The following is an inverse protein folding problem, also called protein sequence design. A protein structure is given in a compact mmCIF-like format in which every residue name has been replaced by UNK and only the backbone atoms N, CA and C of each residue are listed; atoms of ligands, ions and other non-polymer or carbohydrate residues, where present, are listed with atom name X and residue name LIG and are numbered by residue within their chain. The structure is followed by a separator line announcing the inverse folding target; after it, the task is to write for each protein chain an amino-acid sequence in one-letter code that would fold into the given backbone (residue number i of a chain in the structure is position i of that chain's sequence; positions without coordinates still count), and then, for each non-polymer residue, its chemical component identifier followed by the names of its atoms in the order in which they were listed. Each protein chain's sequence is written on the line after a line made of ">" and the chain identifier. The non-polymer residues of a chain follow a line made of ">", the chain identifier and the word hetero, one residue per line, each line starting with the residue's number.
data_IF_238497826835
#
_entry.id   IF_238497826835
#
_cell.length_a   1.000
_cell.length_b   1.000
_cell.length_c   1.000
_cell.angle_alpha   90.00
_cell.angle_beta   90.00
_cell.angle_gamma   90.00
#
_symmetry.space_group_name_H-M   'P 1'
#
loop_
_entity.id
_entity.type
_entity.pdbx_description
1 polymer ?
#
# COMPACT_ATOMS: atom_id res chain seq x y z
N UNK A 1 -20.65 -12.54 -14.98
CA UNK A 1 -20.85 -11.28 -14.09
C UNK A 1 -20.08 -10.07 -14.58
N UNK A 2 -20.37 -8.76 -14.72
CA UNK A 2 -20.12 -8.02 -15.49
C UNK A 2 -18.92 -6.82 -14.79
N UNK A 3 -18.21 -6.99 -15.32
CA UNK A 3 -16.33 -5.78 -14.62
C UNK A 3 -17.14 -4.88 -14.12
N UNK A 4 -18.16 -3.99 -14.24
CA UNK A 4 -19.18 -3.08 -13.41
C UNK A 4 -19.44 -3.82 -11.74
N UNK A 5 -20.21 -4.61 -12.08
CA UNK A 5 -20.42 -5.79 -10.92
C UNK A 5 -19.19 -6.23 -9.61
N UNK A 6 -18.28 -6.43 -10.67
CA UNK A 6 -16.62 -7.07 -9.96
C UNK A 6 -16.41 -6.25 -9.18
N UNK A 7 -16.10 -5.03 -9.80
CA UNK A 7 -15.55 -3.60 -9.66
C UNK A 7 -16.23 -3.00 -7.97
N UNK A 8 -17.70 -2.97 -8.15
CA UNK A 8 -18.63 -2.55 -7.11
C UNK A 8 -18.48 -3.25 -6.15
N UNK A 9 -18.37 -4.91 -6.58
CA UNK A 9 -18.26 -6.19 -4.78
C UNK A 9 -16.96 -5.22 -4.19
N UNK A 10 -15.58 -5.57 -5.26
CA UNK A 10 -14.42 -5.37 -4.66
C UNK A 10 -14.43 -3.64 -3.55
N UNK A 11 -15.22 -2.28 -4.35
CA UNK A 11 -15.48 -1.70 -3.55
C UNK A 11 -16.05 -1.53 -1.90
N UNK A 12 -17.17 -2.54 -1.95
CA UNK A 12 -18.19 -2.60 -1.44
C UNK A 12 -17.25 -3.32 -0.21
N UNK A 13 -16.61 -4.69 -0.48
CA UNK A 13 -16.17 -5.70 0.61
C UNK A 13 -14.86 -4.97 1.15
N UNK A 14 -14.01 -4.08 0.44
CA UNK A 14 -13.03 -3.51 0.90
C UNK A 14 -13.38 -2.47 1.47
N UNK A 15 -14.62 -1.63 1.56
CA UNK A 15 -14.73 -0.46 1.78
C UNK A 15 -13.65 0.58 1.44
N UNK A 16 -13.45 0.47 0.03
CA UNK A 16 -12.81 1.36 -1.21
C UNK A 16 -11.35 1.95 -0.72
N UNK A 17 -10.92 0.65 -0.25
CA UNK A 17 -9.44 0.23 0.18
C UNK A 17 -9.41 1.30 1.56
N UNK A 18 -10.54 1.59 2.44
CA UNK A 18 -9.95 2.03 3.71
C UNK A 18 -9.55 1.49 4.62
N UNK A 19 -9.73 0.54 4.91
CA UNK A 19 -9.16 -0.40 5.96
C UNK A 19 -7.53 -0.89 5.41
N UNK A 20 -7.55 -1.14 3.88
CA UNK A 20 -5.87 -1.24 3.71
C UNK A 20 -5.70 -0.23 3.37
N UNK A 21 -6.00 0.86 3.87
CA UNK A 21 -4.57 1.60 4.11
C UNK A 21 -4.75 1.98 5.18
N UNK A 22 -5.39 1.63 6.26
CA UNK A 22 -5.24 1.98 7.82
C UNK A 22 -4.27 0.94 8.27
N UNK A 23 -4.13 -0.10 7.92
CA UNK A 23 -3.37 -1.29 7.90
C UNK A 23 -2.02 -0.87 7.14
N UNK A 24 -2.00 -0.37 6.51
CA UNK A 24 -0.58 0.05 5.60
C UNK A 24 0.38 0.88 5.99
N UNK A 25 -0.51 2.11 6.68
CA UNK A 25 -0.28 3.16 7.22
C UNK A 25 0.22 3.15 8.49
N UNK A 26 -0.14 2.09 9.04
CA UNK A 26 0.39 1.87 10.74
C UNK A 26 1.46 0.78 10.41
N UNK A 27 1.46 0.15 9.69
CA UNK A 27 2.67 -1.07 9.37
C UNK A 27 3.90 -0.11 8.70
N UNK A 28 3.82 1.05 7.73
CA UNK A 28 4.86 2.51 7.43
C UNK A 28 4.76 2.80 8.88
N UNK A 29 4.07 3.73 9.62
CA UNK A 29 4.66 4.06 10.87
C UNK A 29 5.27 3.55 11.96
N UNK A 30 5.07 2.05 12.24
CA UNK A 30 5.62 0.86 12.91
C UNK A 30 7.10 1.31 12.36
N UNK A 31 7.37 0.99 10.85
CA UNK A 31 8.83 1.15 10.28
C UNK A 31 9.32 2.03 10.75
N UNK A 32 8.68 3.35 10.32
CA UNK A 32 9.08 4.82 10.49
C UNK A 32 9.84 4.82 11.91
N UNK A 33 8.75 4.45 12.74
CA UNK A 33 8.89 4.55 14.39
C UNK A 33 10.48 3.93 14.44
N UNK A 34 10.51 2.56 14.25
CA UNK A 34 11.47 1.87 14.50
C UNK A 34 12.99 1.85 13.96
N UNK A 35 12.77 2.82 12.64
CA UNK A 35 14.36 3.29 12.29
C UNK A 35 14.21 4.61 12.63
N UNK A 36 13.64 5.49 13.53
CA UNK A 36 14.01 6.56 14.11
C UNK A 36 14.29 6.38 15.36
N UNK A 37 14.04 5.38 15.89
CA UNK A 37 14.24 5.30 17.36
C UNK A 37 14.44 4.17 17.64
N UNK A 38 15.50 2.94 17.21
CA UNK A 38 15.92 2.12 17.39
C UNK A 38 16.83 1.56 16.57
N UNK A 39 16.57 1.09 15.41
CA UNK A 39 17.73 0.77 14.04
C UNK A 39 16.76 0.38 13.02
N UNK A 40 18.06 0.67 11.69
CA UNK A 40 17.58 0.41 10.30
C UNK A 40 16.99 -1.06 10.00
N UNK A 41 17.99 -1.79 10.91
CA UNK A 41 17.69 -3.13 10.10
C UNK A 41 16.27 -3.61 10.76
N UNK A 42 15.65 -3.02 12.19
CA UNK A 42 14.23 -3.18 12.98
C UNK A 42 13.35 -2.80 11.56
N UNK A 43 13.52 -1.56 11.22
CA UNK A 43 12.41 -0.60 10.46
C UNK A 43 12.44 -1.42 8.96
N UNK A 44 13.36 -1.56 8.19
CA UNK A 44 13.65 -3.00 6.99
C UNK A 44 12.45 -3.76 7.15
N UNK A 45 12.93 -4.67 8.42
CA UNK A 45 12.35 -6.21 8.82
C UNK A 45 10.75 -6.19 9.04
N UNK A 46 10.23 -4.74 9.56
CA UNK A 46 8.89 -4.80 10.04
C UNK A 46 8.16 -3.92 8.76
N UNK A 47 8.95 -3.11 7.74
CA UNK A 47 8.02 -2.92 6.42
C UNK A 47 7.77 -4.25 5.56
N UNK A 48 8.87 -4.91 5.12
CA UNK A 48 9.11 -6.40 4.72
C UNK A 48 7.92 -6.96 5.54
N UNK A 49 8.06 -7.75 6.34
CA UNK A 49 7.06 -8.79 7.29
C UNK A 49 5.99 -8.06 7.57
N UNK A 50 5.60 -6.84 7.82
CA UNK A 50 3.97 -5.92 7.88
C UNK A 50 3.52 -5.95 6.29
N UNK A 51 4.42 -5.59 5.18
CA UNK A 51 3.95 -5.82 4.43
C UNK A 51 3.31 -6.82 3.42
N UNK A 52 4.25 -8.03 4.10
CA UNK A 52 3.37 -9.69 3.66
C UNK A 52 2.24 -9.74 4.25
N UNK A 53 2.14 -9.48 5.37
CA UNK A 53 0.95 -9.74 6.52
C UNK A 53 -0.61 -8.44 6.07
N UNK A 54 -0.42 -7.75 5.19
CA UNK A 54 -0.63 -6.62 4.57
C UNK A 54 -2.39 -7.16 4.51
N UNK A 55 -3.01 -8.33 3.92
CA UNK A 55 -3.90 -9.04 2.99
C UNK A 55 -4.41 -9.31 4.86
N UNK A 56 -3.63 -10.33 5.14
CA UNK A 56 -4.79 -10.67 6.17
C UNK A 56 -4.95 -10.31 6.92
N UNK A 57 -4.15 -8.93 7.96
CA UNK A 57 -4.38 -8.20 8.69
C UNK A 57 -5.34 -7.15 7.97
N UNK A 58 -6.21 -6.83 6.84
CA UNK A 58 -7.10 -6.04 6.18
C UNK A 58 -8.17 -6.94 6.50
N UNK A 59 -8.26 -8.59 5.78
CA UNK A 59 -9.15 -9.26 6.52
C UNK A 59 -9.79 -9.30 7.98
N UNK A 60 -8.88 -9.62 8.81
CA UNK A 60 -8.67 -9.77 10.40
C UNK A 60 -9.37 -7.93 10.61
N UNK A 61 -9.37 -7.00 10.28
CA UNK A 61 -9.86 -6.00 10.68
C UNK A 61 -11.46 -6.11 10.09
N UNK A 62 -11.55 -6.32 8.84
CA UNK A 62 -12.90 -6.26 8.36
C UNK A 62 -13.80 -6.91 9.02
N UNK A 63 -13.27 -8.42 9.36
CA UNK A 63 -13.92 -9.34 10.22
C UNK A 63 -14.09 -8.57 11.89
N UNK A 64 -13.47 -8.14 12.60
CA UNK A 64 -13.91 -7.58 13.54
C UNK A 64 -14.98 -6.44 13.06
N UNK A 65 -14.62 -5.74 11.80
CA UNK A 65 -15.78 -4.44 12.34
C UNK A 65 -16.98 -5.36 11.60
N UNK A 66 -17.15 -6.18 11.65
CA UNK A 66 -18.55 -7.34 10.88
C UNK A 66 -18.77 -7.23 9.47
N UNK A 67 -17.49 -7.19 8.70
CA UNK A 67 -17.83 -7.06 7.19
C UNK A 67 -17.52 -8.61 6.49
N UNK A 68 -17.73 -8.61 5.41
CA UNK A 68 -17.43 -9.28 4.52
C UNK A 68 -15.84 -9.30 3.86
N UNK A 69 -14.98 -10.61 4.00
CA UNK A 69 -13.72 -10.47 4.36
C UNK A 69 -13.09 -11.07 2.57
N UNK A 70 -13.95 -11.37 2.08
CA UNK A 70 -13.59 -12.13 0.60
C UNK A 70 -14.10 -11.35 -0.24
N UNK A 71 -13.73 -11.64 -1.62
CA UNK A 71 -14.81 -11.47 -2.73
C UNK A 71 -15.93 -12.79 -3.17
N UNK A 72 -16.75 -12.81 -3.66
CA UNK A 72 -17.19 -14.67 -3.83
C UNK A 72 -16.96 -14.43 -4.89
N UNK A 73 -16.66 -16.26 -4.96
CA UNK A 73 -16.02 -16.93 -5.72
C UNK A 73 -16.06 -16.76 -7.15
N UNK A 74 -17.10 -16.16 -8.00
CA UNK A 74 -17.50 -15.46 -9.29
C UNK A 74 -17.28 -14.62 -9.49
N UNK A 75 -16.70 -13.94 -8.21
CA UNK A 75 -15.70 -12.56 -9.06
C UNK A 75 -14.41 -12.58 -9.15
N UNK A 76 -14.12 -12.59 -10.63
CA UNK A 76 -12.49 -13.09 -11.49
C UNK A 76 -11.38 -11.89 -10.78
N UNK A 77 -12.01 -10.76 -10.33
CA UNK A 77 -10.97 -10.04 -9.54
C UNK A 77 -10.02 -10.31 -8.26
N UNK A 78 -10.76 -11.51 -7.54
CA UNK A 78 -9.50 -12.45 -6.77
C UNK A 78 -8.12 -12.71 -6.67
N UNK A 79 -8.21 -12.77 -8.30
CA UNK A 79 -7.01 -13.41 -8.93
C UNK A 79 -5.85 -12.43 -9.74
N UNK A 80 -6.92 -11.32 -10.09
CA UNK A 80 -6.32 -10.28 -10.43
C UNK A 80 -5.70 -9.42 -8.76
N UNK A 81 -6.13 -9.60 -7.99
CA UNK A 81 -6.13 -8.58 -7.08
C UNK A 81 -4.26 -9.72 -6.20
N UNK A 82 -4.83 -10.89 -6.41
CA UNK A 82 -3.55 -11.59 -5.97
C UNK A 82 -2.54 -11.29 -6.79
N UNK A 83 -2.49 -11.49 -8.32
CA UNK A 83 -1.40 -11.03 -9.30
C UNK A 83 -0.83 -9.79 -9.10
N UNK A 84 -1.60 -8.50 -8.57
CA UNK A 84 -1.65 -7.21 -8.60
C UNK A 84 -0.34 -7.63 -7.14
N UNK A 85 -0.63 -7.90 -5.85
CA UNK A 85 -0.27 -8.27 -4.44
C UNK A 85 1.16 -8.52 -4.59
N UNK A 86 1.49 -9.94 -5.08
CA UNK A 86 2.63 -10.64 -5.78
C UNK A 86 3.39 -9.29 -6.41
N UNK A 87 3.16 -8.56 -6.99
CA UNK A 87 4.38 -7.30 -7.71
C UNK A 87 5.42 -7.15 -6.27
N UNK A 88 4.49 -6.82 -5.23
CA UNK A 88 5.83 -6.44 -4.50
C UNK A 88 6.82 -7.02 -4.14
N UNK A 89 6.56 -8.50 -3.49
CA UNK A 89 7.45 -8.96 -2.86
C UNK A 89 8.57 -9.41 -4.28
N UNK A 90 7.87 -9.58 -5.78
CA UNK A 90 8.58 -9.73 -6.93
C UNK A 90 10.16 -8.65 -6.99
N UNK A 91 9.24 -7.85 -6.31
CA UNK A 91 10.07 -6.34 -6.41
C UNK A 91 11.37 -5.77 -5.55
N UNK A 92 11.01 -7.22 -4.46
CA UNK A 92 12.44 -6.78 -3.36
C UNK A 92 13.93 -7.11 -3.64
N UNK A 93 13.87 -7.86 -4.75
CA UNK A 93 15.22 -7.58 -4.94
C UNK A 93 16.08 -6.27 -5.99
N UNK A 94 14.73 -5.61 -5.87
CA UNK A 94 14.93 -4.48 -6.57
C UNK A 94 15.43 -3.20 -5.85
N UNK A 95 14.47 -3.08 -4.95
CA UNK A 95 14.56 -2.51 -3.85
C UNK A 95 16.12 -2.92 -2.61
N UNK A 96 16.42 -3.99 -2.94
CA UNK A 96 17.57 -4.63 -1.77
C UNK A 96 19.14 -4.18 -2.69
N UNK A 97 18.39 -4.42 -3.96
CA UNK A 97 19.99 -3.58 -4.80
C UNK A 97 19.56 -1.91 -4.79
N UNK A 98 18.83 -1.19 -4.45
CA UNK A 98 19.05 0.06 -4.00
C UNK A 98 19.82 0.65 -3.18
N UNK A 99 18.97 -0.14 -1.97
CA UNK A 99 19.08 -0.23 -0.02
C UNK A 99 20.77 -0.70 -0.23
N UNK A 100 21.12 -0.78 -0.97
CA UNK A 100 22.98 -1.93 -1.28
C UNK A 100 23.83 -1.10 -1.57
N UNK A 101 23.28 -0.09 -2.63
CA UNK A 101 24.14 1.30 -3.05
C UNK A 101 24.03 2.46 -2.19
N UNK A 102 22.71 3.03 -1.92
CA UNK A 102 22.65 3.23 -0.33
C UNK A 102 21.41 3.19 0.54
N UNK A 103 21.37 2.87 1.54
CA UNK A 103 20.81 2.47 2.51
C UNK A 103 19.41 3.65 2.39
N UNK A 104 19.70 4.64 2.44
CA UNK A 104 18.80 5.56 2.76
C UNK A 104 17.82 5.87 1.57
N UNK A 105 18.00 4.98 0.34
CA UNK A 105 16.81 4.34 -0.76
C UNK A 105 16.07 3.46 -0.47
N UNK A 106 16.11 2.92 0.38
CA UNK A 106 15.02 1.91 1.08
C UNK A 106 13.94 2.16 1.04
N UNK A 107 13.21 3.72 1.70
CA UNK A 107 12.33 3.85 1.87
C UNK A 107 11.81 4.34 0.41
N UNK A 108 12.34 5.53 -0.18
CA UNK A 108 12.37 5.85 -1.62
C UNK A 108 12.01 4.44 -2.50
N UNK A 109 12.65 3.80 -2.60
CA UNK A 109 12.64 2.97 -3.77
C UNK A 109 11.30 1.94 -3.31
N UNK A 110 11.09 1.89 -1.87
CA UNK A 110 9.02 1.18 -1.51
C UNK A 110 8.18 1.82 -1.89
N UNK A 111 8.68 3.09 -1.70
CA UNK A 111 7.64 4.57 -1.95
C UNK A 111 7.28 4.30 -4.10
N UNK A 112 8.49 4.43 -4.83
CA UNK A 112 8.21 3.97 -6.03
C UNK A 112 7.52 2.84 -6.40
N UNK A 113 7.92 2.08 -5.98
CA UNK A 113 7.49 0.65 -5.83
C UNK A 113 6.05 0.98 -5.68
N UNK A 114 5.77 0.87 -4.72
CA UNK A 114 4.64 0.77 -3.85
C UNK A 114 3.57 1.37 -4.71
N UNK A 115 3.70 3.10 -5.11
CA UNK A 115 3.07 3.89 -6.05
C UNK A 115 2.62 3.08 -7.24
N UNK A 116 3.39 2.46 -8.36
CA UNK A 116 3.50 1.85 -9.29
C UNK A 116 2.35 0.57 -8.86
N UNK A 117 2.29 -0.15 -8.04
CA UNK A 117 1.52 -1.33 -7.86
C UNK A 117 -0.08 -0.78 -7.33
N UNK A 118 -0.13 0.89 -7.00
CA UNK A 118 -1.69 1.01 -7.00
C UNK A 118 -1.96 1.56 -8.28
N UNK A 119 -1.49 1.51 -9.64
CA UNK A 119 -2.07 1.53 -11.43
C UNK A 119 -2.98 0.84 -11.11
N UNK A 120 -2.46 -0.29 -11.11
CA UNK A 120 -4.03 -1.60 -11.23
C UNK A 120 -4.88 -1.46 -10.63
N UNK A 121 -5.20 -0.20 -9.21
CA UNK A 121 -6.32 -0.69 -8.77
C UNK A 121 -7.13 0.27 -9.33
N UNK A 122 -6.58 1.08 -10.02
CA UNK A 122 -7.96 1.62 -11.04
C UNK A 122 -8.91 1.01 -11.17
N UNK A 123 -8.41 -0.10 -12.28
CA UNK A 123 -9.09 -0.82 -12.85
C UNK A 123 -9.87 -1.91 -11.76
N UNK A 124 -9.02 -2.49 -11.00
CA UNK A 124 -9.71 -3.59 -9.78
C UNK A 124 -10.79 -3.06 -9.34
N UNK A 125 -10.35 -1.58 -8.60
CA UNK A 125 -11.67 -1.01 -7.85
C UNK A 125 -12.37 0.08 -8.66
N UNK A 126 -12.32 0.15 -9.89
CA UNK A 126 -13.06 1.27 -10.96
C UNK A 126 -13.23 2.41 -10.18
N UNK A 127 -12.23 2.46 -9.63
CA UNK A 127 -11.70 4.34 -8.76
C UNK A 127 -10.70 4.95 -9.66
N UNK A 128 -10.48 5.70 -10.35
CA UNK A 128 -9.51 6.74 -10.96
C UNK A 128 -8.52 7.29 -10.01
N UNK A 129 -9.88 7.76 -8.78
CA UNK A 129 -8.90 8.03 -7.56
C UNK A 129 -7.02 7.87 -7.51
N UNK A 130 -7.35 5.89 -7.51
CA UNK A 130 -6.08 5.62 -6.91
C UNK A 130 -5.08 6.24 -7.77
N UNK A 131 -4.73 6.76 -8.62
CA UNK A 131 -3.73 7.58 -9.68
C UNK A 131 -3.35 8.56 -8.69
N UNK A 132 -4.50 9.38 -7.59
CA UNK A 132 -3.92 10.47 -6.59
C UNK A 132 -2.99 9.64 -5.65
N UNK A 133 -3.14 8.26 -5.29
CA UNK A 133 -2.23 7.53 -4.46
C UNK A 133 -0.89 7.01 -4.65
N UNK A 134 -0.74 6.57 -6.29
CA UNK A 134 -0.09 6.01 -7.35
C UNK A 134 1.20 7.50 -7.21
N UNK A 135 0.56 8.22 -7.91
CA UNK A 135 1.44 9.62 -8.27
C UNK A 135 2.11 10.40 -7.37
N UNK A 136 1.24 10.32 -5.96
CA UNK A 136 1.67 11.11 -4.61
C UNK A 136 2.96 9.81 -4.43
N UNK A 137 3.03 8.76 -4.09
CA UNK A 137 3.80 7.88 -3.49
C UNK A 137 5.24 7.50 -4.83
N UNK A 138 4.80 7.35 -6.05
CA UNK A 138 5.98 7.75 -7.18
C UNK A 138 6.59 9.28 -6.49
N UNK A 139 5.53 10.27 -6.45
CA UNK A 139 6.38 11.14 -6.85
C UNK A 139 7.51 11.69 -5.43
N UNK A 140 6.66 11.58 -4.22
CA UNK A 140 7.13 11.50 -2.85
C UNK A 140 8.92 10.92 -2.88
N UNK A 141 8.60 9.49 -3.36
CA UNK A 141 9.66 8.09 -3.57
C UNK A 141 10.74 9.05 -4.44
N UNK A 142 10.21 9.40 -5.23
CA UNK A 142 11.42 10.29 -6.49
C UNK A 142 11.96 11.32 -6.16
N UNK A 143 11.53 12.35 -4.82
CA UNK A 143 11.85 13.68 -4.41
C UNK A 143 12.69 13.48 -3.40
N UNK A 144 12.07 12.38 -2.36
CA UNK A 144 13.07 11.84 -1.61
C UNK A 144 14.14 11.42 -1.89
N UNK A 145 14.42 10.42 -2.86
CA UNK A 145 15.56 9.78 -2.82
C UNK A 145 16.60 10.68 -3.46
N UNK A 146 16.05 11.94 -4.54
CA UNK A 146 16.74 12.41 -5.21
C UNK A 146 17.15 13.57 -4.27
N UNK A 147 16.75 14.54 -3.42
CA UNK A 147 16.49 15.49 -2.75
C UNK A 147 17.05 15.48 -1.38
N UNK A 148 16.85 14.29 -0.36
CA UNK A 148 17.20 14.32 0.70
C UNK A 148 17.90 12.35 1.07
N UNK A 149 18.85 12.71 0.09
CA UNK A 149 19.47 11.30 0.24
C UNK A 149 20.26 10.62 1.61
N UNK A 150 20.25 11.35 2.59
CA UNK A 150 20.84 11.26 3.52
C UNK A 150 19.71 10.63 4.76
N UNK A 151 18.38 11.13 4.53
CA UNK A 151 17.27 10.82 5.14
C UNK A 151 17.06 9.40 5.20
N UNK A 152 17.12 8.52 6.15
CA UNK A 152 16.09 6.99 6.24
C UNK A 152 15.07 7.00 6.45
N UNK A 153 14.71 7.46 7.48
CA UNK A 153 13.31 7.38 7.49
C UNK A 153 12.53 8.17 7.18
N UNK A 154 12.55 9.11 6.68
CA UNK A 154 11.70 10.35 5.73
C UNK A 154 10.71 9.74 5.29
N UNK A 155 11.03 9.17 4.01
CA UNK A 155 9.92 8.35 3.09
C UNK A 155 9.13 7.34 4.17
N UNK A 156 9.34 6.76 5.07
CA UNK A 156 8.37 5.58 6.01
C UNK A 156 7.61 6.55 6.28
N UNK A 157 7.93 8.01 7.29
CA UNK A 157 6.85 8.60 7.55
C UNK A 157 6.00 9.41 6.75
N UNK A 158 6.30 9.80 5.48
CA UNK A 158 5.66 10.72 4.51
C UNK A 158 5.16 9.14 3.62
N UNK A 159 4.61 8.25 3.63
CA UNK A 159 4.04 6.74 3.63
C UNK A 159 2.89 6.93 4.13
N UNK A 160 3.49 6.74 5.85
CA UNK A 160 2.22 6.64 7.03
C UNK A 160 1.40 7.56 6.34
N UNK A 161 1.95 8.87 6.40
CA UNK A 161 0.94 9.84 5.91
C UNK A 161 0.16 10.04 4.96
N UNK A 162 0.57 9.99 3.61
CA UNK A 162 -0.51 9.61 2.73
C UNK A 162 -1.46 8.40 2.96
N UNK A 163 -0.81 7.48 3.46
CA UNK A 163 -1.67 6.29 3.42
C UNK A 163 -3.14 6.83 4.60
N UNK A 164 -2.91 7.47 5.59
CA UNK A 164 -4.17 7.50 6.51
C UNK A 164 -4.69 8.85 5.75
N UNK A 165 -4.30 9.81 5.25
CA UNK A 165 -4.61 11.04 4.71
C UNK A 165 -5.77 10.47 3.84
N UNK A 166 -5.20 9.58 2.80
CA UNK A 166 -6.15 8.64 1.52
C UNK A 166 -7.34 7.87 1.96
N UNK A 167 -6.82 6.95 3.75
CA UNK A 167 -8.15 6.40 4.13
C UNK A 167 -9.34 6.76 4.35
N UNK A 168 -9.80 8.01 4.60
CA UNK A 168 -10.91 8.74 4.92
C UNK A 168 -11.62 9.34 3.50
N UNK A 169 -11.27 9.63 2.46
CA UNK A 169 -11.30 10.41 1.29
C UNK A 169 -12.03 8.91 0.42
N UNK A 170 -10.89 7.81 0.20
CA UNK A 170 -11.07 6.77 -0.55
C UNK A 170 -12.64 5.75 0.10
N UNK A 171 -12.93 5.76 1.24
CA UNK A 171 -14.19 5.71 1.72
C UNK A 171 -15.38 6.03 1.36
N UNK A 172 -15.27 7.74 1.40
CA UNK A 172 -16.19 8.57 0.91
C UNK A 172 -16.49 8.26 -0.72
N UNK A 173 -15.30 8.33 -1.45
CA UNK A 173 -15.54 8.05 -2.99
C UNK A 173 -15.95 6.76 -3.65
N UNK A 174 -15.63 5.49 -2.20
CA UNK A 174 -16.37 4.29 -3.19
C UNK A 174 -17.89 4.17 -2.55
N UNK A 175 -18.77 5.09 -1.41
CA UNK A 175 -19.87 5.19 -1.16
C UNK A 175 -20.98 6.14 -2.55
N UNK A 176 -19.62 6.58 -3.41
CA UNK A 176 -20.36 7.81 -4.17
C UNK A 176 -20.44 7.07 -5.88
N UNK A 177 -20.18 5.78 -6.02
CA UNK A 177 -19.94 4.97 -6.93
C UNK A 177 -20.32 3.37 -6.89
#
# INVERSE_FOLDING_TARGET
>A
MQISEAQKEVRTVYMGAFVGFIVTGVIWAISAALGTWNSKNLSIMALILGGTFIFPLTQLLLKIMGKPTTLRKENPFSMLAMQIAFTIPATYPLIAAAASNNINWFFPAFLVVVGAHYMPFIFLYGMWQFLIVAVALVAFGTGIGFYFPDSFTLGGWVGAAVYFLCAFPFRAFAQKQ
#
